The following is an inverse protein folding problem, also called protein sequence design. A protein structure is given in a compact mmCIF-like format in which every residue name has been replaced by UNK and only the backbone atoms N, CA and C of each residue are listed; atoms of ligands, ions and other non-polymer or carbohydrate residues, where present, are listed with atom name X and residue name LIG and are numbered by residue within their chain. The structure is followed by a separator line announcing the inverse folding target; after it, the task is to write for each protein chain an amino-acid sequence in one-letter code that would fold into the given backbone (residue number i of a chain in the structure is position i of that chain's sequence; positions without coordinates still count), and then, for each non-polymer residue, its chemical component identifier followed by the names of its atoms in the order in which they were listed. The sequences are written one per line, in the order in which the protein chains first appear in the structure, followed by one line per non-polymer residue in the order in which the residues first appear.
data_IF_708932037622
#
_entry.id   IF_708932037622
#
_cell.length_a   1.000
_cell.length_b   1.000
_cell.length_c   1.000
_cell.angle_alpha   90.00
_cell.angle_beta   90.00
_cell.angle_gamma   90.00
#
_symmetry.space_group_name_H-M   'P 1'
#
loop_
_entity.id
_entity.type
_entity.pdbx_description
1 polymer ?
#
# COMPACT_ATOMS: atom_id res chain seq x y z
N UNK A 1 -2.49 -9.77 -9.62
CA UNK A 1 -1.43 -9.52 -9.11
C UNK A 1 -0.69 -10.32 -8.06
N UNK A 2 0.68 -11.05 -8.08
CA UNK A 2 1.09 -11.75 -6.88
C UNK A 2 1.34 -11.06 -5.79
N UNK A 3 1.35 -11.31 -4.13
CA UNK A 3 1.96 -10.39 -3.27
C UNK A 3 3.33 -9.89 -3.41
N UNK A 4 4.36 -10.41 -4.48
CA UNK A 4 5.57 -9.57 -4.53
C UNK A 4 5.22 -8.48 -5.14
N UNK A 5 4.63 -8.50 -6.50
CA UNK A 5 4.08 -7.35 -7.38
C UNK A 5 3.86 -6.03 -6.41
N UNK A 6 2.94 -6.96 -5.65
CA UNK A 6 2.21 -5.36 -4.99
C UNK A 6 2.94 -5.03 -3.91
N UNK A 7 4.12 -5.55 -3.22
CA UNK A 7 5.19 -5.31 -2.32
C UNK A 7 6.34 -4.38 -3.11
N UNK A 8 6.17 -4.28 -4.18
CA UNK A 8 7.19 -3.80 -5.17
C UNK A 8 6.86 -2.71 -5.50
N UNK A 9 5.62 -2.65 -5.93
CA UNK A 9 4.59 -1.34 -5.75
C UNK A 9 4.41 -0.27 -4.64
N UNK A 10 4.21 -1.26 -3.55
CA UNK A 10 4.08 -0.18 -2.28
C UNK A 10 5.64 0.56 -1.98
N UNK A 11 6.40 -0.45 -2.56
CA UNK A 11 7.67 0.41 -2.03
C UNK A 11 8.44 1.11 -2.82
N UNK A 12 7.59 1.36 -4.23
CA UNK A 12 8.12 2.08 -5.11
C UNK A 12 7.18 3.66 -4.94
N UNK A 13 5.81 3.26 -4.04
CA UNK A 13 5.07 4.38 -4.18
C UNK A 13 5.25 5.19 -2.41
N UNK A 14 6.19 4.48 -1.70
CA UNK A 14 6.73 4.91 -0.26
C UNK A 14 7.69 5.77 -0.75
N UNK A 15 8.48 5.02 -1.97
CA UNK A 15 10.32 6.48 -2.20
C UNK A 15 9.93 7.64 -2.98
N UNK A 16 8.80 7.55 -3.95
CA UNK A 16 7.70 8.44 -4.32
C UNK A 16 6.98 9.55 -3.44
N UNK A 17 6.51 9.54 -2.58
CA UNK A 17 6.11 10.00 -1.51
C UNK A 17 6.53 10.42 -0.71
N UNK A 18 7.89 9.88 -0.33
CA UNK A 18 9.11 10.23 0.96
C UNK A 18 10.00 11.56 -0.11
N UNK A 19 10.08 11.20 -1.28
CA UNK A 19 10.82 11.51 -2.28
C UNK A 19 12.63 11.22 -2.18
N UNK A 20 12.56 10.07 -1.89
CA UNK A 20 14.00 9.20 -1.18
C UNK A 20 14.04 7.99 -1.59
N UNK A 21 15.33 7.47 -1.84
CA UNK A 21 15.49 6.06 -1.94
C UNK A 21 15.34 5.12 -0.48
N UNK A 22 14.44 4.29 -0.42
CA UNK A 22 14.27 3.58 0.58
C UNK A 22 14.65 2.08 0.40
N UNK A 23 15.84 1.81 0.52
CA UNK A 23 16.37 0.49 -0.20
C UNK A 23 16.08 -0.77 0.63
N UNK A 24 15.81 -0.49 2.35
CA UNK A 24 15.67 -1.56 3.56
C UNK A 24 14.54 -1.74 4.04
N UNK A 25 13.77 -1.43 3.12
CA UNK A 25 12.36 -1.41 3.23
C UNK A 25 11.74 -2.97 3.03
N UNK A 26 11.08 -3.89 4.23
CA UNK A 26 10.36 -4.83 4.28
C UNK A 26 9.12 -4.91 4.87
N UNK A 27 8.61 -6.07 4.90
CA UNK A 27 7.05 -5.61 5.33
C UNK A 27 7.04 -6.03 7.19
N UNK A 28 7.86 -5.90 7.36
CA UNK A 28 8.02 -5.61 9.06
C UNK A 28 8.78 -4.04 9.59
N UNK A 29 8.46 -3.40 8.20
CA UNK A 29 9.00 -1.86 8.20
C UNK A 29 7.67 -0.99 8.73
N UNK A 30 7.58 -0.29 9.51
CA UNK A 30 6.47 0.14 10.23
C UNK A 30 6.39 1.58 9.58
N UNK A 31 5.14 1.79 8.79
CA UNK A 31 4.45 3.54 8.08
C UNK A 31 5.03 4.50 8.76
N UNK A 32 4.53 4.44 10.10
CA UNK A 32 4.73 5.75 11.24
C UNK A 32 5.53 5.74 11.89
N UNK A 33 6.54 4.89 12.33
CA UNK A 33 7.07 4.74 12.96
C UNK A 33 8.85 4.42 12.59
N UNK A 34 8.86 3.83 11.24
CA UNK A 34 10.38 3.75 11.14
C UNK A 34 10.11 4.43 9.17
N UNK A 35 9.71 4.72 9.13
CA UNK A 35 9.37 5.48 7.45
C UNK A 35 8.56 7.12 8.10
N UNK A 36 7.80 6.77 9.17
CA UNK A 36 7.78 8.73 9.84
C UNK A 36 6.46 9.16 8.92
N UNK A 37 5.76 8.57 8.33
CA UNK A 37 4.77 8.64 7.47
C UNK A 37 3.48 9.53 8.60
N UNK A 38 2.89 10.46 7.94
CA UNK A 38 1.78 11.18 8.45
C UNK A 38 0.35 10.81 7.69
N UNK A 39 -0.50 11.22 8.45
CA UNK A 39 -1.67 10.75 7.81
C UNK A 39 -1.73 11.76 6.13
N UNK A 40 -1.23 12.79 6.21
CA UNK A 40 -1.14 13.50 5.01
C UNK A 40 -0.36 12.60 3.84
N UNK A 41 0.92 12.02 4.38
CA UNK A 41 1.42 11.25 3.25
C UNK A 41 0.99 9.84 3.17
N UNK A 42 0.07 8.83 4.23
CA UNK A 42 -0.46 8.20 4.07
C UNK A 42 -1.44 8.33 2.79
N UNK A 43 -2.22 9.32 2.77
CA UNK A 43 -3.17 9.88 1.76
C UNK A 43 -2.53 9.71 0.71
N UNK A 44 -1.44 10.24 0.25
CA UNK A 44 -0.51 10.49 -0.73
C UNK A 44 -0.21 8.93 -1.69
N UNK A 45 0.41 8.82 -0.37
CA UNK A 45 0.53 6.88 -0.13
C UNK A 45 -0.71 6.27 -1.05
N UNK A 46 -1.71 6.11 -0.48
CA UNK A 46 -2.76 5.58 -0.84
C UNK A 46 -3.22 5.78 -2.80
N UNK A 47 -3.19 6.99 -2.94
CA UNK A 47 -3.09 7.74 -4.56
C UNK A 47 -2.08 7.28 -5.27
N UNK A 48 -1.15 6.79 -4.61
CA UNK A 48 -0.02 6.67 -5.68
C UNK A 48 0.22 4.86 -6.06
N UNK A 49 -0.46 4.49 -4.83
CA UNK A 49 -0.42 2.97 -5.22
C UNK A 49 -1.82 2.90 -5.76
N UNK A 50 -2.62 3.72 -6.01
CA UNK A 50 -4.08 3.39 -6.92
C UNK A 50 -3.69 3.62 -8.26
N UNK A 51 -2.63 4.38 -8.70
CA UNK A 51 -2.35 4.51 -9.89
C UNK A 51 -1.35 3.75 -10.44
N UNK A 52 -0.73 3.07 -9.42
CA UNK A 52 0.34 1.64 -9.37
C UNK A 52 0.04 0.50 -9.95
N UNK A 53 -1.10 0.58 -9.28
CA UNK A 53 -1.95 -0.82 -9.44
C UNK A 53 -3.72 -0.68 -10.05
N UNK A 54 -3.36 0.19 -10.43
CA UNK A 54 -4.87 0.51 -10.97
C UNK A 54 -6.16 -0.24 -10.57
N UNK A 55 -6.15 0.27 -9.16
CA UNK A 55 -7.03 -0.03 -8.06
C UNK A 55 -8.01 1.17 -7.53
N UNK A 56 -8.83 0.49 -6.64
CA UNK A 56 -9.89 2.12 -6.48
C UNK A 56 -9.77 1.30 -4.92
N UNK A 57 -9.22 2.49 -3.79
CA UNK A 57 -9.04 2.20 -2.70
C UNK A 57 -10.17 2.84 -1.62
N UNK A 58 -11.24 2.25 -0.56
CA UNK A 58 -11.83 3.18 -0.08
C UNK A 58 -11.21 3.34 1.06
N UNK A 59 -10.91 4.70 1.44
CA UNK A 59 -9.99 5.06 2.70
C UNK A 59 -11.11 4.98 3.80
N UNK A 60 -12.75 5.15 3.48
CA UNK A 60 -13.37 4.85 4.50
C UNK A 60 -13.60 3.54 5.52
N UNK A 61 -12.89 2.62 4.51
CA UNK A 61 -13.19 1.14 4.99
C UNK A 61 -11.82 0.91 5.58
N UNK A 62 -10.98 1.42 5.80
CA UNK A 62 -9.05 1.69 6.24
C UNK A 62 -9.31 1.61 7.46
N UNK A 63 -9.02 0.65 8.62
CA UNK A 63 -9.00 0.82 9.39
C UNK A 63 -7.25 0.92 10.58
N UNK A 64 -6.45 1.70 11.26
CA UNK A 64 -5.12 2.05 11.43
C UNK A 64 -4.43 0.71 11.75
N UNK A 65 -4.92 -0.32 11.54
CA UNK A 65 -4.25 -1.76 11.88
C UNK A 65 -3.28 -1.82 10.39
N UNK A 66 -4.23 -1.96 9.10
CA UNK A 66 -3.75 -1.92 7.73
C UNK A 66 -2.72 -1.04 7.89
N UNK A 67 -2.00 0.08 8.42
CA UNK A 67 -1.71 1.05 8.24
C UNK A 67 -0.34 0.77 9.23
N UNK A 68 -0.21 -0.55 9.99
CA UNK A 68 0.94 -0.66 11.01
C UNK A 68 2.33 -0.68 10.37
N UNK A 69 2.24 -1.53 9.46
CA UNK A 69 3.34 -2.06 8.78
C UNK A 69 3.32 -2.22 7.07
N UNK A 70 4.28 -2.21 6.41
CA UNK A 70 4.50 -2.54 4.64
C UNK A 70 3.67 -3.78 4.64
N UNK A 71 3.66 -4.97 5.33
CA UNK A 71 2.81 -6.38 5.47
C UNK A 71 1.45 -6.16 5.81
N UNK A 72 1.17 -5.00 6.26
CA UNK A 72 -0.29 -5.20 6.63
C UNK A 72 -0.67 -4.44 5.98
N UNK A 73 -0.52 -2.99 5.17
CA UNK A 73 -0.90 -2.34 3.58
C UNK A 73 -0.99 -3.92 2.64
N UNK A 74 0.11 -4.62 2.55
CA UNK A 74 0.07 -5.21 0.89
C UNK A 74 -0.71 -6.29 1.46
N UNK A 75 -1.16 -7.06 2.69
CA UNK A 75 -2.56 -8.05 3.21
C UNK A 75 -4.17 -7.10 2.34
N UNK A 76 -3.87 -5.80 2.75
CA UNK A 76 -5.12 -5.03 2.72
C UNK A 76 -5.06 -5.15 0.88
N UNK A 77 -3.97 -4.39 0.48
CA UNK A 77 -3.98 -4.68 -1.05
C UNK A 77 -4.44 -5.69 -1.72
N UNK A 78 -3.72 -6.84 -1.15
CA UNK A 78 -3.98 -7.83 -2.15
C UNK A 78 -5.18 -8.92 -1.60
N UNK A 79 -5.81 -8.46 -0.67
CA UNK A 79 -7.80 -8.64 -0.32
C UNK A 79 -8.65 -7.85 -1.88
N UNK A 80 -7.85 -6.78 -1.95
CA UNK A 80 -8.64 -5.59 -2.70
C UNK A 80 -8.62 -6.17 -4.42
N UNK A 81 -7.03 -6.94 -4.66
CA UNK A 81 -6.99 -7.21 -6.20
C UNK A 81 -7.51 -8.27 -6.36
N UNK A 82 -7.77 -9.76 -5.12
CA UNK A 82 -8.33 -10.46 -5.54
C UNK A 82 -10.06 -11.01 -5.45
N UNK A 83 -10.76 -10.23 -4.74
CA UNK A 83 -11.66 -9.17 -4.71
C UNK A 83 -11.85 -8.67 -6.13
N UNK A 84 -11.38 -8.05 -6.77
CA UNK A 84 -11.20 -7.10 -8.16
C UNK A 84 -11.49 -8.58 -9.00
N UNK A 85 -10.59 -9.38 -9.25
CA UNK A 85 -10.51 -10.33 -9.95
C UNK A 85 -11.44 -11.68 -9.83
N UNK A 86 -12.40 -11.23 -8.64
CA UNK A 86 -13.49 -11.98 -8.95
C UNK A 86 -14.86 -11.95 -9.28
N UNK A 87 -14.64 -10.38 -8.90
CA UNK A 87 -15.63 -9.75 -9.26
C UNK A 87 -16.55 -9.33 -10.66
N UNK A 88 -15.58 -10.06 -11.33
CA UNK A 88 -15.80 -10.01 -13.24
C UNK A 88 -16.08 -10.66 -13.67
N UNK A 89 -16.98 -11.73 -13.04
CA UNK A 89 -17.52 -12.83 -13.44
C UNK A 89 -19.06 -12.48 -13.08
N UNK A 90 -19.75 -12.09 -13.83
CA UNK A 90 -20.75 -10.85 -13.43
C UNK A 90 -21.53 -10.49 -14.94
#
# INVERSE_FOLDING_TARGET
MNRSEIVAAVVRAVGEVLQRDVPDVTEDTRLFDDLQLDSTSILELLMAVEDTMVVEIDPEGLDMDSFRTIGTLVDYLQGLVDLVSTGNAG
#
